data_IF_801646308925
#
_entry.id   IF_801646308925
#
_cell.length_a   1.000
_cell.length_b   1.000
_cell.length_c   1.000
_cell.angle_alpha   90.00
_cell.angle_beta   90.00
_cell.angle_gamma   90.00
#
_symmetry.space_group_name_H-M   'P 1'
#
loop_
_entity.id
_entity.type
_entity.pdbx_description
1 polymer ?
#
# COMPACT_ATOMS: atom_id res chain seq x y z
N UNK A 1 24.61 24.16 -19.98
CA UNK A 1 23.10 23.34 -19.11
C UNK A 1 21.90 24.05 -19.61
N UNK A 2 21.11 22.92 -20.27
CA UNK A 2 19.47 23.04 -20.75
C UNK A 2 18.84 22.72 -20.03
N UNK A 3 17.62 23.37 -19.43
CA UNK A 3 16.48 23.40 -18.29
C UNK A 3 16.11 22.30 -19.02
N UNK A 4 15.74 20.97 -18.24
CA UNK A 4 15.34 19.95 -18.79
C UNK A 4 13.86 19.82 -17.58
N UNK A 5 12.58 20.02 -18.66
CA UNK A 5 11.74 20.00 -17.94
C UNK A 5 11.18 18.71 -17.50
N UNK A 6 10.58 17.72 -16.18
CA UNK A 6 10.12 16.71 -16.20
C UNK A 6 8.70 17.22 -15.54
N UNK A 7 7.98 15.74 -16.38
CA UNK A 7 6.59 16.19 -16.26
C UNK A 7 5.95 14.88 -15.63
N UNK A 8 5.48 14.82 -14.45
CA UNK A 8 4.79 14.09 -13.45
C UNK A 8 3.36 13.24 -13.50
N UNK A 9 3.13 12.43 -14.65
CA UNK A 9 1.71 12.13 -15.49
C UNK A 9 1.60 10.85 -15.11
N UNK A 10 1.63 10.85 -13.21
CA UNK A 10 1.28 9.42 -12.83
C UNK A 10 -0.64 8.96 -12.93
N UNK A 11 -0.94 9.86 -12.42
CA UNK A 11 -2.68 10.02 -11.84
C UNK A 11 -3.36 10.12 -13.29
N UNK A 12 -3.21 10.93 -14.36
CA UNK A 12 -3.22 11.24 -16.00
C UNK A 12 -3.12 9.67 -16.65
N UNK A 13 -2.11 8.71 -16.22
CA UNK A 13 -1.60 7.32 -17.09
C UNK A 13 -2.80 6.51 -16.42
N UNK A 14 -3.10 6.55 -14.93
CA UNK A 14 -3.90 5.42 -14.52
C UNK A 14 -5.66 6.08 -15.02
N UNK A 15 -5.60 7.01 -14.89
CA UNK A 15 -7.22 7.77 -15.59
C UNK A 15 -7.35 7.26 -16.42
N UNK A 16 -6.36 7.13 -17.49
CA UNK A 16 -6.23 6.66 -18.97
C UNK A 16 -6.84 5.33 -19.04
N UNK A 17 -6.39 4.35 -18.27
CA UNK A 17 -6.24 3.14 -18.44
C UNK A 17 -7.54 2.94 -17.52
N UNK A 18 -8.05 3.57 -16.56
CA UNK A 18 -9.29 3.57 -15.61
C UNK A 18 -10.24 3.94 -16.59
N UNK A 19 -10.18 4.28 -17.76
CA UNK A 19 -11.43 4.63 -19.10
C UNK A 19 -11.33 3.24 -19.57
N UNK A 20 -10.35 2.86 -19.98
CA UNK A 20 -10.05 2.03 -20.47
C UNK A 20 -10.65 0.45 -20.08
N UNK A 21 -10.70 0.27 -19.07
CA UNK A 21 -11.26 -1.15 -18.26
C UNK A 21 -12.77 -0.40 -17.98
N UNK A 22 -13.11 0.71 -17.53
CA UNK A 22 -15.05 0.90 -17.73
C UNK A 22 -15.39 0.67 -19.35
N UNK A 23 -14.64 0.81 -20.36
CA UNK A 23 -14.97 0.47 -21.54
C UNK A 23 -15.33 -1.00 -22.31
N UNK A 24 -14.37 -1.99 -21.34
CA UNK A 24 -14.31 -2.98 -21.11
C UNK A 24 -14.53 -4.12 -20.35
N UNK A 25 -14.64 -3.37 -19.38
CA UNK A 25 -14.85 -4.64 -18.21
C UNK A 25 -16.67 -3.87 -17.40
N UNK A 26 -17.70 -4.29 -18.18
CA UNK A 26 -19.28 -4.19 -17.45
C UNK A 26 -19.15 -4.16 -15.85
N UNK A 27 -18.78 -5.64 -15.70
CA UNK A 27 -19.14 -5.79 -14.48
C UNK A 27 -18.33 -7.00 -13.70
N UNK A 28 -17.38 -6.56 -13.57
CA UNK A 28 -16.62 -7.38 -12.97
C UNK A 28 -17.17 -8.76 -11.44
N UNK A 29 -16.87 -9.55 -10.99
CA UNK A 29 -17.16 -9.81 -9.80
C UNK A 29 -16.61 -9.55 -8.97
N UNK A 30 -15.43 -9.34 -8.90
CA UNK A 30 -14.17 -8.91 -7.75
C UNK A 30 -12.71 -8.34 -8.56
N UNK A 31 -13.06 -6.97 -7.65
CA UNK A 31 -12.05 -6.19 -8.41
C UNK A 31 -10.57 -6.25 -6.78
N UNK A 32 -9.10 -6.76 -7.33
CA UNK A 32 -8.07 -6.39 -6.41
C UNK A 32 -6.94 -5.46 -7.13
N UNK A 33 -6.71 -4.97 -6.54
CA UNK A 33 -6.42 -3.27 -6.37
C UNK A 33 -4.59 -3.88 -6.02
N UNK A 34 -3.60 -4.17 -6.72
CA UNK A 34 -2.14 -4.10 -5.87
C UNK A 34 -1.46 -3.01 -6.86
N UNK A 35 -0.12 -3.49 -5.93
CA UNK A 35 1.07 -2.40 -6.23
C UNK A 35 2.84 -3.00 -5.36
N UNK A 36 4.01 -3.12 -5.91
CA UNK A 36 4.81 -2.92 -5.51
C UNK A 36 5.61 -1.58 -5.27
N UNK A 37 6.16 -1.67 -4.24
CA UNK A 37 7.23 -0.57 -3.99
C UNK A 37 6.45 0.60 -4.29
N UNK A 38 7.23 1.76 -4.95
CA UNK A 38 6.18 2.71 -5.36
C UNK A 38 4.68 2.74 -5.89
N UNK A 39 4.71 1.46 -6.28
CA UNK A 39 3.26 0.88 -6.97
C UNK A 39 2.49 0.91 -5.73
N UNK A 40 2.79 0.50 -4.56
CA UNK A 40 2.25 0.56 -2.93
C UNK A 40 1.22 1.62 -2.85
N UNK A 41 1.78 2.96 -3.51
CA UNK A 41 1.51 3.90 -3.02
C UNK A 41 0.98 4.50 -4.03
N UNK A 42 0.74 4.17 -5.87
CA UNK A 42 0.04 4.39 -6.65
C UNK A 42 -1.73 3.91 -6.30
N UNK A 43 -1.34 2.42 -5.72
CA UNK A 43 -2.41 1.46 -5.87
C UNK A 43 -3.66 2.08 -4.50
N UNK A 44 -2.89 2.32 -3.38
CA UNK A 44 -3.93 2.88 -2.47
C UNK A 44 -4.08 4.53 -3.42
N UNK A 45 -3.60 5.01 -3.41
CA UNK A 45 -4.22 6.11 -3.89
C UNK A 45 -5.27 6.39 -5.61
N UNK A 46 -5.10 5.16 -6.23
CA UNK A 46 -5.83 4.55 -7.17
C UNK A 46 -7.21 4.15 -7.06
N UNK A 47 -7.21 3.66 -5.32
CA UNK A 47 -8.01 2.82 -5.31
C UNK A 47 -9.56 3.43 -4.74
N UNK A 48 -9.63 4.38 -4.12
CA UNK A 48 -10.95 5.21 -4.39
C UNK A 48 -11.48 5.58 -5.51
N UNK A 49 -11.14 5.22 -6.27
CA UNK A 49 -11.29 5.92 -8.13
C UNK A 49 -11.74 4.58 -8.77
N UNK A 50 -11.04 3.96 -8.48
CA UNK A 50 -11.82 2.24 -8.87
C UNK A 50 -12.85 2.31 -8.56
N UNK A 51 -13.01 1.95 -6.66
CA UNK A 51 -13.99 1.79 -6.16
C UNK A 51 -14.83 2.64 -6.94
N UNK A 52 -15.28 3.61 -6.93
CA UNK A 52 -16.33 4.84 -7.46
C UNK A 52 -16.60 4.34 -8.76
N UNK A 53 -16.06 3.94 -10.22
CA UNK A 53 -16.05 3.41 -11.03
C UNK A 53 -17.26 2.21 -10.78
N UNK A 54 -16.65 0.76 -9.51
CA UNK A 54 -17.35 -0.27 -9.39
C UNK A 54 -18.02 -0.33 -7.90
N UNK A 55 -19.30 0.64 -7.77
CA UNK A 55 -19.33 1.02 -6.39
C UNK A 55 -19.76 -0.49 -5.29
N UNK A 56 -20.22 -1.30 -6.32
CA UNK A 56 -20.91 -2.72 -5.91
C UNK A 56 -20.37 -3.89 -6.19
N UNK A 57 -19.06 -3.72 -6.83
CA UNK A 57 -18.13 -4.69 -6.71
C UNK A 57 -17.45 -5.27 -5.58
N UNK A 58 -16.85 -6.16 -5.33
CA UNK A 58 -16.27 -6.61 -3.65
C UNK A 58 -15.25 -6.11 -4.41
N UNK A 59 -14.16 -5.58 -3.55
CA UNK A 59 -13.03 -4.83 -3.33
C UNK A 59 -12.11 -4.96 -2.26
N UNK A 60 -10.78 -5.45 -3.17
CA UNK A 60 -9.98 -5.88 -2.44
C UNK A 60 -8.12 -4.97 -2.31
N UNK A 61 -7.68 -4.73 -1.72
CA UNK A 61 -6.46 -3.54 -2.07
C UNK A 61 -5.17 -4.65 -0.85
N UNK A 62 -4.15 -4.55 -1.87
CA UNK A 62 -2.86 -4.91 -1.27
C UNK A 62 -1.55 -4.52 -1.80
N UNK A 63 -1.20 -3.29 -0.62
CA UNK A 63 -0.03 -2.89 -0.77
C UNK A 63 1.16 -3.17 -0.55
N UNK A 64 1.93 -4.06 -1.45
CA UNK A 64 3.32 -4.95 -1.48
C UNK A 64 4.60 -4.08 -1.26
N UNK A 65 5.02 -4.25 -0.01
CA UNK A 65 6.20 -3.35 0.19
C UNK A 65 6.63 -1.91 0.23
N UNK A 66 5.08 -1.05 0.70
CA UNK A 66 5.37 0.07 0.74
C UNK A 66 4.45 1.01 1.91
N UNK A 67 5.36 0.64 2.98
CA UNK A 67 4.95 0.74 4.03
C UNK A 67 4.71 2.17 4.72
N UNK A 68 5.34 3.61 3.99
CA UNK A 68 4.89 4.96 4.03
C UNK A 68 6.06 5.46 5.34
N UNK A 69 7.07 4.72 4.84
CA UNK A 69 7.93 5.09 6.23
C UNK A 69 8.89 5.93 5.06
N UNK A 70 8.92 7.29 5.14
CA UNK A 70 9.51 8.35 4.52
C UNK A 70 10.04 9.85 5.64
N UNK A 71 11.26 10.59 5.39
CA UNK A 71 11.66 11.27 6.19
C UNK A 71 10.20 12.96 5.90
N UNK A 72 10.22 13.60 7.01
CA UNK A 72 9.95 14.90 6.27
C UNK A 72 9.73 15.76 5.67
N UNK A 73 11.28 16.00 5.58
CA UNK A 73 11.62 16.87 4.37
C UNK A 73 11.38 16.49 2.85
N UNK A 74 11.44 15.04 3.00
CA UNK A 74 11.63 14.49 1.37
C UNK A 74 9.94 14.97 1.64
N UNK A 75 9.04 14.38 2.23
CA UNK A 75 7.67 14.77 2.11
C UNK A 75 7.20 16.21 1.76
N UNK A 76 7.51 16.82 2.43
CA UNK A 76 7.38 18.67 2.23
C UNK A 76 8.20 19.07 0.79
N UNK A 77 9.49 18.35 0.58
CA UNK A 77 9.75 19.03 -0.57
C UNK A 77 9.43 18.02 -2.19
N UNK A 78 8.82 16.75 -2.07
CA UNK A 78 8.93 16.10 -2.99
C UNK A 78 6.90 15.95 -3.31
N UNK A 79 6.32 15.76 -2.64
CA UNK A 79 4.99 15.88 -2.70
C UNK A 79 3.94 17.13 -3.18
N UNK A 80 4.69 18.26 -3.32
CA UNK A 80 3.82 19.48 -4.12
C UNK A 80 4.61 19.11 -5.49
N UNK A 81 5.61 18.26 -6.14
CA UNK A 81 6.02 18.38 -6.96
C UNK A 81 5.13 17.66 -8.05
N UNK A 82 4.44 16.26 -7.41
CA UNK A 82 4.40 14.94 -7.91
C UNK A 82 2.57 14.90 -8.33
N UNK A 83 2.35 16.36 -8.13
CA UNK A 83 0.75 16.67 -8.24
C UNK A 83 -0.26 16.27 -8.20
N UNK A 84 0.17 15.43 -6.60
CA UNK A 84 -1.11 14.57 -6.17
C UNK A 84 -2.37 15.43 -5.88
N UNK A 85 -2.17 16.78 -5.96
CA UNK A 85 -3.78 17.24 -5.62
C UNK A 85 -4.65 16.39 -6.70
N UNK A 86 -4.55 16.78 -7.86
CA UNK A 86 -5.54 16.47 -9.20
C UNK A 86 -6.12 14.81 -8.01
N UNK A 87 -5.18 14.04 -8.04
CA UNK A 87 -5.48 12.74 -7.01
C UNK A 87 -6.41 11.97 -6.33
N UNK A 88 -7.11 13.59 -5.47
CA UNK A 88 -7.75 13.15 -4.87
C UNK A 88 -9.52 12.85 -4.60
N UNK A 89 -9.52 12.11 -4.00
CA UNK A 89 -11.38 10.95 -3.74
C UNK A 89 -11.97 12.41 -3.19
N UNK A 90 -12.16 13.66 -3.78
CA UNK A 90 -12.55 14.67 -3.04
C UNK A 90 -14.74 14.35 -2.11
N UNK A 91 -14.87 13.15 -3.12
CA UNK A 91 -16.35 12.93 -2.17
C UNK A 91 -15.95 12.24 -0.99
N UNK A 92 -14.50 11.35 -0.67
CA UNK A 92 -13.73 10.88 0.86
C UNK A 92 -14.01 11.92 1.76
N UNK A 93 -14.49 12.37 2.93
CA UNK A 93 -14.30 13.59 3.72
C UNK A 93 -13.17 13.13 4.39
N UNK A 94 -12.34 14.25 4.20
CA UNK A 94 -10.64 13.88 4.65
C UNK A 94 -10.60 14.13 5.64
N UNK A 95 -9.69 13.29 6.29
CA UNK A 95 -9.09 13.21 7.98
C UNK A 95 -8.90 14.59 7.94
N UNK A 96 -9.39 15.06 9.37
CA UNK A 96 -9.05 16.81 10.04
C UNK A 96 -9.35 17.94 8.92
N UNK A 97 -10.01 17.88 7.63
CA UNK A 97 -10.45 18.55 6.38
C UNK A 97 -9.58 18.98 5.47
N UNK A 98 -8.49 17.91 5.88
CA UNK A 98 -7.63 18.01 4.25
C UNK A 98 -7.04 16.84 4.11
N UNK A 99 -7.27 16.63 2.77
CA UNK A 99 -6.19 15.37 2.18
C UNK A 99 -4.68 16.02 2.22
N UNK A 100 -4.29 17.08 1.90
CA UNK A 100 -2.59 17.69 2.12
C UNK A 100 -2.43 17.45 3.61
N UNK A 101 -3.35 17.12 4.52
CA UNK A 101 -2.70 16.96 6.08
C UNK A 101 -3.09 16.08 6.68
N UNK A 102 -3.10 15.20 5.17
CA UNK A 102 -2.90 13.07 6.06
C UNK A 102 -1.36 13.09 5.99
N UNK A 103 -1.11 13.22 6.93
CA UNK A 103 0.76 13.53 7.25
C UNK A 103 1.44 12.00 6.70
N UNK A 104 0.49 10.98 6.97
CA UNK A 104 0.92 9.77 6.69
C UNK A 104 0.43 8.61 5.46
N UNK A 105 0.69 7.57 5.52
CA UNK A 105 0.43 6.81 4.54
C UNK A 105 -0.55 6.12 5.19
N UNK A 106 -0.22 6.05 6.41
CA UNK A 106 -0.81 5.21 7.83
C UNK A 106 -2.42 5.65 7.90
N UNK A 107 -2.79 7.22 7.83
CA UNK A 107 -3.92 8.09 7.36
C UNK A 107 -4.70 8.04 6.45
N UNK A 108 -4.50 7.32 5.60
CA UNK A 108 -4.70 7.34 4.21
C UNK A 108 -5.13 6.16 4.29
N UNK A 109 -4.22 4.96 4.59
CA UNK A 109 -5.91 3.45 4.71
C UNK A 109 -5.89 3.45 5.76
N UNK A 110 -6.47 4.33 6.79
CA UNK A 110 -7.36 4.32 8.03
C UNK A 110 -8.42 5.48 7.49
N UNK A 111 -8.43 6.25 6.75
CA UNK A 111 -9.99 7.06 6.18
C UNK A 111 -10.37 6.27 5.33
N UNK A 112 -9.33 5.65 4.17
CA UNK A 112 -9.73 4.67 2.98
C UNK A 112 -10.92 3.87 3.40
N UNK A 113 -10.28 2.65 4.34
CA UNK A 113 -10.76 2.01 5.13
C UNK A 113 -12.26 1.75 5.79
N UNK A 114 -12.05 3.15 6.90
CA UNK A 114 -13.42 3.42 7.29
C UNK A 114 -14.29 3.80 6.77
N UNK A 115 -13.80 4.63 5.33
CA UNK A 115 -15.37 5.07 4.46
C UNK A 115 -15.73 4.03 4.00
N UNK A 116 -14.68 2.69 3.51
CA UNK A 116 -15.10 1.83 2.39
C UNK A 116 -15.21 0.78 3.70
N UNK A 117 -15.80 0.69 4.42
CA UNK A 117 -16.04 -0.54 5.73
C UNK A 117 -16.45 -1.97 5.66
N UNK A 118 -17.00 -2.23 4.20
CA UNK A 118 -17.09 -3.44 3.68
C UNK A 118 -15.95 -4.37 3.14
N UNK A 119 -15.06 -2.96 2.31
CA UNK A 119 -14.10 -3.51 1.58
C UNK A 119 -12.57 -4.09 2.51
N UNK A 120 -11.95 -5.06 1.86
CA UNK A 120 -10.36 -5.52 2.29
C UNK A 120 -8.96 -4.93 2.22
N UNK A 121 -8.65 -3.89 3.15
CA UNK A 121 -7.36 -3.11 2.79
C UNK A 121 -6.01 -3.97 3.34
N UNK A 122 -5.22 -4.49 3.03
CA UNK A 122 -3.72 -5.21 3.57
C UNK A 122 -2.81 -4.22 2.98
N UNK A 123 -1.52 -4.54 3.34
CA UNK A 123 -0.06 -4.84 3.32
C UNK A 123 0.73 -5.90 3.52
N UNK A 124 1.52 -6.01 2.89
CA UNK A 124 2.46 -7.13 2.76
C UNK A 124 4.12 -6.40 2.95
N UNK A 125 4.47 -6.71 4.27
CA UNK A 125 6.31 -5.97 4.65
C UNK A 125 7.11 -6.85 4.74
N UNK A 126 8.33 -6.46 4.67
CA UNK A 126 9.41 -7.81 5.30
C UNK A 126 9.91 -6.72 6.35
N UNK A 127 10.25 -6.90 7.11
CA UNK A 127 11.07 -6.30 8.63
C UNK A 127 12.53 -5.86 8.22
N UNK A 128 13.19 -5.98 7.15
CA UNK A 128 14.19 -6.08 6.91
C UNK A 128 14.47 -5.20 5.15
N UNK A 129 13.03 -4.50 4.81
CA UNK A 129 13.26 -4.36 2.99
C UNK A 129 14.50 -3.65 2.96
N UNK A 130 15.70 -4.52 1.81
CA UNK A 130 16.59 -3.68 1.75
C UNK A 130 16.70 -2.29 1.15
N UNK A 131 15.20 -2.41 -0.24
CA UNK A 131 15.07 -1.55 -0.75
C UNK A 131 14.44 -0.29 0.01
N UNK A 132 13.58 -0.19 0.71
CA UNK A 132 13.21 0.44 1.61
C UNK A 132 13.76 1.35 2.75
N UNK A 133 14.76 0.67 3.39
CA UNK A 133 15.78 0.54 4.37
C UNK A 133 16.48 1.66 3.12
N UNK A 134 17.07 1.69 2.17
CA UNK A 134 18.01 1.97 1.80
C UNK A 134 17.74 3.20 0.94
N UNK A 135 16.34 3.71 0.44
CA UNK A 135 15.61 5.04 0.26
C UNK A 135 15.41 5.82 1.45
N UNK A 136 14.57 5.02 2.30
CA UNK A 136 14.67 6.06 3.80
C UNK A 136 15.68 6.49 4.28
N UNK A 137 17.20 5.35 4.31
CA UNK A 137 18.43 6.31 4.08
C UNK A 137 18.51 7.30 3.39
N UNK A 138 18.55 7.41 1.96
CA UNK A 138 18.86 8.29 0.67
C UNK A 138 18.10 9.61 0.91
N UNK A 139 17.02 9.67 1.56
CA UNK A 139 16.26 10.72 1.99
C UNK A 139 16.23 11.54 3.28
N UNK A 140 17.30 11.05 4.11
CA UNK A 140 18.41 11.18 5.32
C UNK A 140 17.87 10.72 6.34
N UNK A 141 16.97 9.66 6.03
CA UNK A 141 16.62 8.89 7.74
C UNK A 141 17.77 7.86 8.09
N UNK A 142 17.52 7.70 9.34
CA UNK A 142 18.62 6.77 9.83
C UNK A 142 18.08 4.93 9.49
N UNK A 143 18.84 4.08 8.88
CA UNK A 143 18.45 3.37 8.20
C UNK A 143 18.02 2.31 9.64
N UNK A 144 19.12 2.22 10.44
CA UNK A 144 18.21 1.56 11.38
C UNK A 144 17.17 1.49 12.34
N UNK A 145 16.14 2.73 11.95
CA UNK A 145 15.26 3.22 12.38
C UNK A 145 13.52 2.99 11.75
N UNK A 146 14.56 2.20 10.48
CA UNK A 146 13.15 2.16 9.45
C UNK A 146 12.23 1.31 10.05
N UNK A 147 12.95 -0.06 10.33
CA UNK A 147 11.69 -1.37 10.83
C UNK A 147 10.73 -0.97 12.05
N UNK A 148 11.43 -0.26 12.91
CA UNK A 148 10.35 0.55 14.14
C UNK A 148 9.35 0.91 13.14
N UNK A 149 9.68 2.24 12.80
CA UNK A 149 8.24 2.83 11.58
C UNK A 149 7.68 2.04 10.90
N UNK A 150 8.35 0.99 10.22
CA UNK A 150 7.41 0.69 9.61
C UNK A 150 6.39 -0.10 10.60
N UNK A 151 6.59 -0.90 11.60
CA UNK A 151 6.10 -1.55 12.78
C UNK A 151 4.63 -0.58 13.08
N UNK A 152 5.58 0.55 13.53
CA UNK A 152 4.48 1.21 13.87
C UNK A 152 3.63 2.20 13.05
N UNK A 153 3.84 1.95 11.89
CA UNK A 153 2.81 2.59 10.61
C UNK A 153 1.38 1.47 10.67
N UNK A 154 2.19 -0.27 10.37
CA UNK A 154 0.83 -0.81 10.29
C UNK A 154 0.05 -0.74 11.80
N UNK A 155 0.47 -0.57 13.39
CA UNK A 155 -0.42 -0.26 14.40
C UNK A 155 -0.74 0.44 14.42
N UNK A 156 -0.42 1.60 13.75
CA UNK A 156 -1.25 2.94 13.49
C UNK A 156 -2.42 3.06 13.00
N UNK A 157 -2.69 1.76 11.86
CA UNK A 157 -3.80 1.78 10.69
C UNK A 157 -4.47 0.50 11.26
N UNK A 158 -3.97 -0.53 11.82
CA UNK A 158 -5.07 -1.42 12.95
C UNK A 158 -5.65 -1.02 13.67
N UNK A 159 -5.34 0.01 14.61
CA UNK A 159 -5.56 0.69 15.99
C UNK A 159 -6.67 1.44 15.41
N UNK A 160 -6.87 2.29 13.93
CA UNK A 160 -7.90 2.83 13.38
C UNK A 160 -8.91 2.56 12.21
N UNK A 161 -8.45 0.86 11.74
CA UNK A 161 -9.48 0.48 10.59
C UNK A 161 -9.43 -1.16 11.34
N UNK A 162 -10.70 -1.86 11.34
CA UNK A 162 -10.97 -2.85 12.19
C UNK A 162 -10.86 -3.77 10.11
N UNK A 163 -10.87 -3.11 9.55
CA UNK A 163 -11.43 -4.42 8.14
C UNK A 163 -9.61 -3.56 7.41
N UNK A 164 -8.53 -3.73 8.03
CA UNK A 164 -6.93 -3.70 7.49
C UNK A 164 -6.74 -4.57 8.39
N UNK A 165 -5.49 -5.64 7.36
CA UNK A 165 -4.95 -6.33 8.46
C UNK A 165 -3.58 -6.46 7.59
N UNK A 166 -2.42 -6.89 7.85
CA UNK A 166 -0.97 -6.76 7.44
C UNK A 166 -0.89 -8.18 7.63
N UNK A 167 0.24 -8.32 6.46
CA UNK A 167 1.29 -9.83 6.48
C UNK A 167 2.74 -9.02 6.51
N UNK A 168 3.80 -8.94 7.86
CA UNK A 168 4.74 -8.95 8.34
C UNK A 168 5.18 -10.08 8.13
N UNK A 169 6.60 -10.66 7.38
CA UNK A 169 7.54 -11.09 6.97
C UNK A 169 8.85 -11.02 7.53
N UNK A 170 9.61 -12.32 7.95
CA UNK A 170 11.18 -11.71 8.37
C UNK A 170 11.95 -11.52 6.95
N UNK A 171 12.54 -10.87 7.32
CA UNK A 171 13.96 -10.92 5.97
C UNK A 171 13.93 -9.71 5.85
N UNK A 172 14.54 -9.49 4.50
CA UNK A 172 15.20 -8.29 3.66
C UNK A 172 14.36 -8.57 1.85
N UNK A 173 13.28 -9.05 1.43
CA UNK A 173 12.94 -9.00 0.50
C UNK A 173 11.96 -7.69 0.10
N UNK A 174 12.20 -7.16 -1.00
CA UNK A 174 11.51 -5.94 -1.72
C UNK A 174 10.37 -6.85 -2.73
N UNK A 175 9.07 -6.44 -2.10
CA UNK A 175 8.06 -7.02 -3.23
C UNK A 175 7.96 -8.60 -2.66
N UNK A 176 6.50 -9.02 -3.47
CA UNK A 176 6.21 -10.51 -3.12
C UNK A 176 5.41 -10.95 -4.15
N UNK A 177 4.78 -9.72 -5.06
CA UNK A 177 3.55 -10.27 -5.67
C UNK A 177 3.46 -10.79 -6.94
N UNK A 178 4.72 -10.36 -7.77
CA UNK A 178 5.72 -10.48 -8.71
C UNK A 178 6.33 -12.24 -9.17
N UNK A 179 6.46 -12.64 -7.76
CA UNK A 179 7.63 -13.57 -7.32
C UNK A 179 7.31 -14.69 -6.90
N UNK A 180 7.87 -15.87 -7.81
CA UNK A 180 7.47 -17.27 -7.34
C UNK A 180 7.18 -17.30 -5.60
N UNK A 181 7.80 -16.64 -4.64
CA UNK A 181 7.78 -16.69 -3.36
C UNK A 181 6.41 -16.51 -2.66
N UNK A 182 5.14 -15.97 -3.60
CA UNK A 182 4.02 -15.36 -3.25
C UNK A 182 3.49 -16.43 -3.03
N UNK A 183 4.17 -17.94 -3.49
CA UNK A 183 3.44 -19.37 -3.06
C UNK A 183 4.06 -19.98 -2.18
N UNK A 184 5.61 -19.14 -1.58
CA UNK A 184 5.73 -20.26 -1.00
C UNK A 184 6.57 -19.72 0.36
N UNK A 185 6.18 -18.42 0.42
CA UNK A 185 6.56 -17.40 2.03
C UNK A 185 5.22 -18.13 2.92
N UNK A 186 5.38 -18.50 3.77
CA UNK A 186 5.22 -18.96 5.51
C UNK A 186 5.74 -18.20 6.35
N UNK A 187 5.14 -17.59 7.58
CA UNK A 187 4.87 -17.24 8.16
C UNK A 187 3.62 -17.43 9.76
N UNK A 188 4.74 -17.57 10.44
CA UNK A 188 3.57 -18.47 11.98
C UNK A 188 2.48 -19.43 11.35
N UNK A 189 3.40 -20.10 10.21
CA UNK A 189 2.07 -21.13 9.79
C UNK A 189 1.27 -21.01 8.86
N UNK A 190 1.08 -19.66 8.26
CA UNK A 190 0.21 -19.22 7.66
C UNK A 190 1.16 -18.67 5.58
N UNK A 191 0.68 -19.53 5.02
CA UNK A 191 1.15 -19.01 4.07
C UNK A 191 0.62 -17.47 3.32
N UNK A 192 1.12 -16.89 2.58
CA UNK A 192 1.04 -15.48 1.87
C UNK A 192 -0.01 -16.02 0.75
N UNK A 193 0.32 -16.88 -0.08
CA UNK A 193 -0.89 -17.54 -1.14
C UNK A 193 -2.17 -17.62 -0.33
N UNK A 194 -1.85 -18.55 0.53
CA UNK A 194 -3.42 -18.54 1.54
C UNK A 194 -4.12 -17.59 2.08
N UNK A 195 -3.28 -16.72 2.50
CA UNK A 195 -3.92 -15.67 3.26
C UNK A 195 -4.48 -14.44 2.41
N UNK A 196 -4.11 -14.36 1.50
CA UNK A 196 -4.34 -13.45 0.10
C UNK A 196 -5.71 -14.41 -0.36
N UNK A 197 -5.96 -15.75 -0.50
CA UNK A 197 -7.10 -16.51 -1.10
C UNK A 197 -8.14 -16.15 0.16
N UNK A 198 -7.66 -16.38 1.56
CA UNK A 198 -8.61 -15.94 2.69
C UNK A 198 -9.06 -14.39 2.30
N UNK A 199 -8.76 -13.72 2.09
CA UNK A 199 -9.05 -12.17 1.68
C UNK A 199 -9.94 -12.16 0.58
N UNK A 200 -9.81 -12.59 -0.37
CA UNK A 200 -10.35 -12.65 -1.84
C UNK A 200 -11.34 -13.65 -1.77
N UNK A 201 -11.48 -14.23 -0.63
CA UNK A 201 -12.75 -14.98 -0.94
C UNK A 201 -13.84 -14.78 0.46
N UNK A 202 -13.55 -13.84 1.06
CA UNK A 202 -14.25 -13.39 2.13
C UNK A 202 -14.26 -14.63 3.29
N UNK A 203 -13.21 -15.17 3.71
CA UNK A 203 -12.66 -15.63 4.47
C UNK A 203 -12.14 -15.00 5.89
N UNK A 204 -12.60 -15.78 7.02
CA UNK A 204 -11.45 -15.35 8.01
C UNK A 204 -10.14 -14.82 7.78
N UNK A 205 -9.72 -13.68 8.20
CA UNK A 205 -8.06 -12.98 7.26
C UNK A 205 -8.19 -12.39 8.55
N UNK A 206 -6.67 -12.79 9.13
CA UNK A 206 -6.37 -11.84 10.29
C UNK A 206 -4.92 -11.39 10.09
N UNK A 207 -3.99 -10.75 10.98
CA UNK A 207 -2.70 -9.87 11.03
C UNK A 207 -2.05 -11.16 11.18
N UNK A 208 -0.92 -11.37 10.24
CA UNK A 208 0.14 -12.05 10.56
C UNK A 208 1.99 -11.42 10.58
N UNK A 209 2.54 -11.44 11.69
CA UNK A 209 3.84 -11.33 11.88
C UNK A 209 4.44 -12.46 12.46
N UNK A 210 5.47 -12.16 12.00
CA UNK A 210 7.05 -12.55 12.31
C UNK A 210 7.53 -12.62 13.86
N UNK A 211 7.56 -13.81 14.38
CA UNK A 211 7.97 -13.99 15.83
C UNK A 211 9.71 -13.29 15.90
N UNK A 212 10.10 -14.32 15.22
CA UNK A 212 11.81 -13.79 14.86
C UNK A 212 11.18 -12.98 13.45
N UNK A 213 11.57 -11.98 13.44
CA UNK A 213 11.61 -10.84 12.41
C UNK A 213 13.34 -10.86 11.31
N UNK A 214 14.17 -11.44 12.42
CA UNK A 214 15.62 -11.72 11.83
C UNK A 214 16.29 -12.52 11.41
N UNK A 215 15.55 -13.82 10.74
CA UNK A 215 16.24 -14.92 10.65
C UNK A 215 14.96 -14.76 9.57
N UNK A 216 15.32 -14.94 7.86
CA UNK A 216 14.73 -15.34 6.58
C UNK A 216 14.95 -16.48 6.17
N UNK A 217 14.16 -17.75 6.74
CA UNK A 217 14.24 -19.06 6.34
C UNK A 217 14.50 -19.16 4.51
N UNK A 218 13.77 -17.99 3.90
CA UNK A 218 13.80 -18.45 2.41
C UNK A 218 14.77 -17.33 1.72
N UNK A 219 15.48 -16.48 2.96
CA UNK A 219 16.44 -16.15 1.25
C UNK A 219 17.62 -16.99 1.07
N UNK A 220 17.93 -16.92 -0.39
CA UNK A 220 18.07 -17.59 -1.21
C UNK A 220 19.98 -17.44 -0.31
#
# INVERSE_FOLDING_TARGET
>A
DEDTTLYHKGFVNFSAVLDWIQANFEQPEKIFVSGCSAGSYGSIMGAPHIHKAYPDVPFYHLGDAGAGVITDDFFAGGFPNWDVTDSRPEWIPAPNGSWIEVSSLAKMYSALANYYSSDRWSQYNTAHDVEQIFFYAAMGGNAADWSDLMLASMQEIQDNASNFHSYTAPGAIHCITGDDIFYTREVEGVKFSDWVDAMVNDEAWDDVMCTDCETDPEAP
#
